data_IF_281026420947
#
_entry.id   IF_281026420947
#
_cell.length_a   1.000
_cell.length_b   1.000
_cell.length_c   1.000
_cell.angle_alpha   90.00
_cell.angle_beta   90.00
_cell.angle_gamma   90.00
#
_symmetry.space_group_name_H-M   'P 1'
#
loop_
_entity.id
_entity.type
_entity.pdbx_description
1 polymer ?
#
# COMPACT_ATOMS: atom_id res chain seq x y z
N UNK A 1 -34.95 -29.05 -16.08
CA UNK A 1 -34.60 -27.61 -16.18
C UNK A 1 -34.76 -26.69 -15.51
N UNK A 2 -34.00 -26.09 -14.36
CA UNK A 2 -32.57 -26.36 -13.70
C UNK A 2 -32.94 -26.52 -12.19
N UNK A 3 -31.92 -26.93 -11.41
CA UNK A 3 -31.76 -27.59 -9.41
C UNK A 3 -30.77 -26.46 -9.07
N UNK A 4 -31.48 -25.90 -8.09
CA UNK A 4 -30.35 -25.58 -6.82
C UNK A 4 -29.85 -24.29 -7.10
N UNK A 5 -30.12 -23.03 -6.70
CA UNK A 5 -28.91 -21.80 -6.31
C UNK A 5 -28.40 -22.54 -5.13
N UNK A 6 -27.62 -23.39 -4.70
CA UNK A 6 -27.40 -23.19 -3.27
C UNK A 6 -26.13 -22.19 -2.81
N UNK A 7 -27.10 -21.44 -1.56
CA UNK A 7 -26.09 -20.42 -1.89
C UNK A 7 -25.17 -21.17 0.13
N UNK A 8 -23.97 -21.26 -0.40
CA UNK A 8 -23.29 -21.92 0.12
C UNK A 8 -23.04 -21.05 1.84
N UNK A 9 -23.64 -21.66 2.42
CA UNK A 9 -23.58 -21.30 4.09
C UNK A 9 -22.14 -21.28 4.59
N UNK A 10 -21.34 -20.99 4.52
CA UNK A 10 -20.24 -21.50 4.88
C UNK A 10 -19.48 -20.82 6.79
N UNK A 11 -20.14 -21.94 7.35
CA UNK A 11 -19.38 -21.31 8.93
C UNK A 11 -18.29 -21.48 8.75
N UNK A 12 -17.37 -20.53 9.29
CA UNK A 12 -15.66 -20.61 9.22
C UNK A 12 -15.88 -20.24 10.86
N UNK A 13 -15.59 -21.25 11.77
CA UNK A 13 -14.88 -21.78 13.13
C UNK A 13 -13.31 -21.79 12.69
N UNK A 14 -12.71 -21.84 12.97
CA UNK A 14 -11.19 -21.76 13.09
C UNK A 14 -9.79 -21.20 12.41
N UNK A 15 -9.05 -20.04 12.26
CA UNK A 15 -8.00 -20.11 12.33
C UNK A 15 -7.43 -20.16 10.99
N UNK A 16 -8.34 -19.95 9.72
CA UNK A 16 -6.79 -19.76 8.74
C UNK A 16 -7.36 -18.26 8.26
N UNK A 17 -5.72 -17.73 8.39
CA UNK A 17 -5.38 -16.33 7.82
C UNK A 17 -5.41 -16.45 6.44
N UNK A 18 -6.65 -15.84 5.93
CA UNK A 18 -7.28 -15.60 4.60
C UNK A 18 -6.10 -14.46 3.94
N UNK A 19 -4.88 -14.86 3.23
CA UNK A 19 -4.31 -13.74 2.94
C UNK A 19 -5.12 -13.06 1.93
N UNK A 20 -5.58 -12.15 1.93
CA UNK A 20 -6.66 -11.15 1.10
C UNK A 20 -6.10 -10.53 0.39
N UNK A 21 -5.67 -10.51 -0.84
CA UNK A 21 -5.26 -10.11 -1.71
C UNK A 21 -5.85 -8.70 -1.93
N UNK A 22 -5.30 -7.78 -1.65
CA UNK A 22 -6.05 -6.75 -1.69
C UNK A 22 -6.20 -6.02 -3.40
N UNK A 23 -6.65 -5.60 -3.10
CA UNK A 23 -7.81 -5.09 -4.50
C UNK A 23 -7.01 -3.48 -4.90
N UNK A 24 -7.24 -3.07 -5.95
CA UNK A 24 -6.38 -2.11 -6.74
C UNK A 24 -7.01 -0.81 -5.61
N UNK A 25 -8.36 -1.08 -5.51
CA UNK A 25 -8.83 0.23 -4.25
C UNK A 25 -8.14 0.26 -2.91
N UNK A 26 -7.98 -0.92 -2.31
CA UNK A 26 -7.38 -1.10 -1.05
C UNK A 26 -5.95 -0.86 -1.18
N UNK A 27 -5.40 -0.78 -1.79
CA UNK A 27 -3.78 -0.30 -1.85
C UNK A 27 -3.81 1.27 -2.30
N UNK A 28 -4.57 1.55 -3.03
CA UNK A 28 -4.73 3.33 -2.96
C UNK A 28 -5.17 3.75 -1.77
N UNK A 29 -6.12 3.31 -0.73
CA UNK A 29 -6.82 3.40 0.57
C UNK A 29 -5.55 3.38 1.15
N UNK A 30 -4.75 2.31 1.54
CA UNK A 30 -3.59 2.13 2.17
C UNK A 30 -2.65 3.29 2.17
N UNK A 31 -2.10 3.56 0.94
CA UNK A 31 -1.07 4.65 0.90
C UNK A 31 -1.54 6.06 1.10
N UNK A 32 -2.71 6.34 0.85
CA UNK A 32 -3.39 7.59 1.22
C UNK A 32 -3.55 7.02 2.79
N UNK A 33 -3.65 6.57 3.26
CA UNK A 33 -3.55 5.93 4.98
C UNK A 33 -2.30 6.75 5.51
N UNK A 34 -1.22 5.93 4.61
CA UNK A 34 0.36 6.31 4.57
C UNK A 34 0.54 7.70 4.84
N UNK A 35 0.21 8.42 3.90
CA UNK A 35 0.26 9.53 3.71
C UNK A 35 -0.15 10.42 4.60
N UNK A 36 -1.08 10.11 5.02
CA UNK A 36 -2.06 10.97 6.15
C UNK A 36 -1.66 11.05 7.60
N UNK A 37 -1.32 9.59 8.07
CA UNK A 37 -0.50 9.82 8.98
C UNK A 37 1.15 9.86 9.04
N UNK A 38 1.32 9.84 8.08
CA UNK A 38 2.66 10.16 8.05
C UNK A 38 3.67 9.19 7.46
N UNK A 39 3.37 8.20 8.00
CA UNK A 39 3.90 6.76 8.06
C UNK A 39 4.78 6.53 6.65
N UNK A 40 4.17 6.67 5.29
CA UNK A 40 4.80 6.59 3.78
C UNK A 40 6.01 7.34 4.73
N UNK A 41 6.23 8.41 4.88
CA UNK A 41 8.00 9.07 5.12
C UNK A 41 8.37 8.66 5.83
N UNK A 42 8.02 8.28 7.23
CA UNK A 42 8.42 7.26 8.26
C UNK A 42 9.29 5.89 7.56
N UNK A 43 8.43 5.64 6.85
CA UNK A 43 8.77 3.91 6.30
C UNK A 43 9.90 4.33 5.31
N UNK A 44 10.07 5.51 4.77
CA UNK A 44 10.90 5.60 3.95
C UNK A 44 12.23 6.12 4.19
N UNK A 45 12.19 7.36 5.33
CA UNK A 45 13.19 7.98 6.29
C UNK A 45 13.89 6.59 7.07
N UNK A 46 13.36 5.42 7.96
CA UNK A 46 13.60 4.54 8.75
C UNK A 46 14.20 3.45 7.68
N UNK A 47 14.46 3.45 6.56
CA UNK A 47 14.90 2.10 5.21
C UNK A 47 16.29 3.06 4.49
N UNK A 48 16.42 4.69 5.16
CA UNK A 48 17.78 5.34 4.58
C UNK A 48 17.26 5.75 3.13
N UNK A 49 16.25 5.55 2.44
CA UNK A 49 15.65 6.19 1.02
C UNK A 49 15.99 7.40 1.17
N UNK A 50 16.34 8.40 0.33
CA UNK A 50 15.95 9.97 0.05
C UNK A 50 14.72 9.66 -0.70
N UNK A 51 14.01 10.90 -0.33
CA UNK A 51 13.19 11.45 -1.65
C UNK A 51 13.20 11.05 -3.41
N UNK A 52 14.73 11.47 -3.72
CA UNK A 52 15.20 11.50 -4.66
C UNK A 52 15.25 9.83 -5.49
N UNK A 53 15.54 8.93 -4.66
CA UNK A 53 15.70 7.71 -4.83
C UNK A 53 14.07 6.79 -5.17
N UNK A 54 13.39 7.40 -4.37
CA UNK A 54 11.88 7.08 -4.14
C UNK A 54 11.42 7.44 -5.46
N UNK A 55 11.21 8.53 -5.86
CA UNK A 55 10.96 9.45 -7.31
C UNK A 55 11.53 8.39 -7.88
N UNK A 56 12.50 8.08 -8.19
CA UNK A 56 13.44 7.29 -9.88
C UNK A 56 12.31 5.63 -9.42
N UNK A 57 12.19 5.18 -8.25
CA UNK A 57 11.70 4.09 -8.65
C UNK A 57 10.33 4.23 -8.94
N UNK A 58 9.72 5.61 -8.55
CA UNK A 58 8.19 5.29 -8.99
C UNK A 58 7.86 6.40 -10.37
N UNK A 59 8.74 6.62 -10.55
CA UNK A 59 8.97 7.52 -12.22
C UNK A 59 8.45 8.47 -12.26
N UNK A 60 8.91 9.31 -10.85
CA UNK A 60 8.01 10.81 -10.83
C UNK A 60 9.37 11.38 -10.22
N UNK A 61 9.44 13.19 -10.11
CA UNK A 61 9.89 14.13 -9.70
C UNK A 61 10.06 13.86 -8.00
N UNK A 62 11.20 13.93 -7.70
CA UNK A 62 11.24 14.11 -6.24
C UNK A 62 10.66 14.93 -5.24
N UNK A 63 10.11 16.35 -6.61
CA UNK A 63 8.84 17.40 -5.68
C UNK A 63 7.51 16.56 -5.75
N UNK A 64 6.96 15.85 -6.62
CA UNK A 64 5.74 14.95 -6.54
C UNK A 64 6.04 13.94 -5.30
N UNK A 65 7.16 13.27 -4.45
CA UNK A 65 7.59 12.73 -3.54
C UNK A 65 6.77 13.36 -2.38
N UNK A 66 7.69 14.66 -2.51
CA UNK A 66 7.85 15.56 -1.14
C UNK A 66 6.22 16.03 -1.04
N UNK A 67 5.63 16.41 -2.14
CA UNK A 67 4.21 16.72 -1.88
C UNK A 67 3.32 16.00 -1.18
N UNK A 68 3.52 14.13 -1.77
CA UNK A 68 3.36 13.58 -1.10
C UNK A 68 3.15 12.96 0.12
N UNK A 69 4.16 13.07 0.52
CA UNK A 69 4.30 13.30 1.85
C UNK A 69 4.23 13.97 2.81
N UNK A 70 3.65 15.26 2.22
CA UNK A 70 3.31 16.39 3.22
C UNK A 70 1.94 16.79 3.06
N UNK A 71 1.64 15.55 2.76
CA UNK A 71 -0.10 15.16 2.21
C UNK A 71 -0.93 16.85 1.51
N UNK A 72 -0.15 17.57 0.87
CA UNK A 72 0.07 18.54 -0.33
C UNK A 72 -0.73 18.63 -1.30
N UNK A 73 -0.44 17.12 -1.88
CA UNK A 73 -1.38 16.98 -3.12
C UNK A 73 -1.23 15.01 -2.27
N UNK A 74 -2.60 14.21 -2.98
CA UNK A 74 -2.24 12.86 -3.58
C UNK A 74 -1.64 12.21 -4.96
N UNK A 75 -1.17 11.34 -4.76
CA UNK A 75 -0.82 10.18 -5.86
C UNK A 75 -2.28 9.74 -6.28
N UNK A 76 -2.18 9.25 -7.62
CA UNK A 76 -3.58 8.98 -8.54
C UNK A 76 -2.91 7.72 -9.42
N UNK A 77 -3.67 6.96 -10.07
CA UNK A 77 -3.87 6.12 -10.64
C UNK A 77 -2.41 4.90 -10.71
N UNK A 78 -1.81 4.86 -11.86
CA UNK A 78 -0.10 4.15 -11.43
C UNK A 78 0.53 4.88 -10.43
N UNK A 79 0.69 6.10 -10.24
CA UNK A 79 1.71 6.63 -9.35
C UNK A 79 1.27 6.21 -8.10
N UNK A 80 -0.15 6.32 -7.58
CA UNK A 80 -0.48 5.28 -6.21
C UNK A 80 -0.36 3.93 -6.06
N UNK A 81 -0.22 3.11 -7.36
CA UNK A 81 0.01 1.83 -7.20
C UNK A 81 1.79 1.38 -7.09
N UNK A 82 2.76 2.45 -8.07
CA UNK A 82 3.64 2.02 -7.75
C UNK A 82 4.39 2.54 -6.39
N UNK A 83 3.90 3.62 -5.91
CA UNK A 83 4.23 3.98 -4.63
C UNK A 83 4.11 3.38 -3.53
N UNK A 84 2.53 2.66 -3.39
CA UNK A 84 2.08 1.21 -2.37
C UNK A 84 3.33 0.53 -2.43
N UNK A 85 3.19 -0.07 -3.62
CA UNK A 85 4.59 -1.11 -4.02
C UNK A 85 5.51 -0.88 -3.09
N UNK A 86 6.14 0.15 -3.58
CA UNK A 86 7.50 0.69 -3.19
C UNK A 86 7.59 1.05 -1.52
N UNK A 87 6.41 1.38 -0.78
CA UNK A 87 6.69 1.20 0.56
C UNK A 87 6.00 0.16 1.36
N UNK A 88 5.26 -0.88 0.53
CA UNK A 88 4.91 -2.11 1.90
C UNK A 88 6.31 -3.01 1.59
N UNK A 89 7.18 -2.93 0.79
CA UNK A 89 8.59 -3.42 0.42
C UNK A 89 9.13 -2.91 1.93
N UNK A 90 9.43 -1.81 1.81
CA UNK A 90 9.61 -1.11 3.50
C UNK A 90 9.33 -1.98 4.64
N UNK A 91 7.88 -1.70 4.52
CA UNK A 91 7.10 -1.98 5.92
C UNK A 91 7.69 -3.60 6.23
N UNK A 92 7.08 -4.36 4.97
CA UNK A 92 7.82 -5.61 5.42
C UNK A 92 9.34 -5.47 5.97
N UNK A 93 10.34 -5.30 4.92
CA UNK A 93 11.54 -5.03 5.83
C UNK A 93 11.90 -4.85 7.11
N UNK A 94 10.89 -3.35 7.42
CA UNK A 94 10.97 -3.25 8.45
C UNK A 94 10.58 -3.83 10.22
N UNK A 95 8.89 -4.55 9.37
CA UNK A 95 9.14 -5.94 10.63
C UNK A 95 9.71 -7.42 10.61
N UNK A 96 10.52 -7.04 9.62
CA UNK A 96 11.56 -8.55 10.16
C UNK A 96 12.80 -8.23 10.35
N UNK A 97 13.20 -6.83 10.53
CA UNK A 97 13.82 -6.45 11.65
C UNK A 97 13.36 -6.08 13.14
N UNK A 98 12.52 -6.26 13.65
CA UNK A 98 11.52 -6.20 14.93
C UNK A 98 11.56 -7.33 15.73
#
# INVERSE_FOLDING_TARGET
MDVTTEMTRQRLSGTVLVMKRLSVTDRVAEVCAWIESGRARELRMNSGITQSEMARTCEVTQAAVLRWERNERRPRGRNALTYHKALSRLAAREREAA
#
